data_IF_404257654606
#
_entry.id   IF_404257654606
#
_cell.length_a   1.000
_cell.length_b   1.000
_cell.length_c   1.000
_cell.angle_alpha   90.00
_cell.angle_beta   90.00
_cell.angle_gamma   90.00
#
_symmetry.space_group_name_H-M   'P 1'
#
loop_
_entity.id
_entity.type
_entity.pdbx_description
1 polymer ?
#
# COMPACT_ATOMS: atom_id res chain seq x y z
N UNK A 1 2.90 -28.72 14.33
CA UNK A 1 3.53 -27.39 14.76
C UNK A 1 2.29 -26.52 14.97
N UNK A 2 2.46 -25.72 16.17
CA UNK A 2 1.18 -24.67 16.22
C UNK A 2 2.19 -23.38 17.17
N UNK A 3 1.86 -22.36 16.59
CA UNK A 3 2.98 -21.25 17.14
C UNK A 3 2.53 -20.01 17.90
N UNK A 4 1.94 -19.64 18.55
CA UNK A 4 1.44 -18.37 19.03
C UNK A 4 1.81 -17.20 18.04
N UNK A 5 1.07 -16.35 18.18
CA UNK A 5 1.20 -14.90 17.03
C UNK A 5 2.45 -14.44 18.14
N UNK A 6 2.91 -14.00 19.37
CA UNK A 6 3.53 -13.46 19.92
C UNK A 6 4.54 -14.03 20.29
N UNK A 7 4.93 -15.34 19.52
CA UNK A 7 6.24 -15.97 19.61
C UNK A 7 6.91 -15.98 18.28
N UNK A 8 6.17 -15.15 17.21
CA UNK A 8 6.61 -15.76 15.89
C UNK A 8 7.14 -14.28 15.28
N UNK A 9 7.72 -14.19 14.52
CA UNK A 9 8.12 -12.56 13.68
C UNK A 9 6.79 -12.54 12.22
N UNK A 10 5.89 -11.82 11.94
CA UNK A 10 5.37 -11.75 11.04
C UNK A 10 5.92 -10.78 9.95
N UNK A 11 6.12 -11.45 8.77
CA UNK A 11 6.67 -11.10 7.72
C UNK A 11 5.78 -10.26 6.94
N UNK A 12 6.11 -9.39 6.02
CA UNK A 12 5.46 -9.01 4.85
C UNK A 12 5.08 -10.39 4.46
N UNK A 13 3.44 -9.69 3.84
CA UNK A 13 2.97 -11.56 3.32
C UNK A 13 3.28 -11.79 1.54
N UNK A 14 3.92 -10.41 1.24
CA UNK A 14 4.49 -10.91 -0.32
C UNK A 14 5.71 -9.78 -0.18
N UNK A 15 6.44 -10.36 -1.15
CA UNK A 15 7.77 -9.69 -1.78
C UNK A 15 7.20 -9.07 -3.16
N UNK A 16 6.48 -7.81 -3.20
CA UNK A 16 5.84 -7.45 -4.30
C UNK A 16 7.30 -6.91 -5.53
N UNK A 17 7.35 -7.05 -6.20
CA UNK A 17 8.06 -6.28 -7.43
C UNK A 17 8.01 -4.67 -7.78
N UNK A 18 7.05 -4.21 -7.26
CA UNK A 18 6.76 -2.56 -6.96
C UNK A 18 5.38 -2.57 -6.19
N UNK A 19 5.32 -1.49 -5.49
CA UNK A 19 4.12 -0.78 -4.79
C UNK A 19 3.46 -0.09 -5.79
N UNK A 20 2.52 0.06 -6.30
CA UNK A 20 1.43 0.78 -6.94
C UNK A 20 0.81 1.84 -5.78
N UNK A 21 0.67 2.93 -5.61
CA UNK A 21 0.01 3.81 -4.85
C UNK A 21 -1.09 4.93 -5.21
N UNK A 22 -1.82 5.35 -4.72
CA UNK A 22 -3.28 6.38 -5.68
C UNK A 22 -3.07 7.53 -4.28
N UNK A 23 -2.77 8.87 -4.79
CA UNK A 23 -3.05 9.86 -3.71
C UNK A 23 -4.08 10.10 -4.10
N UNK A 24 -4.91 10.64 -2.82
CA UNK A 24 -6.43 11.71 -2.34
C UNK A 24 -7.44 10.55 -3.25
N UNK A 25 -7.77 9.63 -3.04
CA UNK A 25 -8.65 8.61 -3.16
C UNK A 25 -9.87 8.56 -2.00
N UNK A 26 -9.48 9.56 -0.64
CA UNK A 26 -10.74 9.56 0.17
C UNK A 26 -10.98 10.91 -0.12
N UNK A 27 -12.45 11.26 -0.17
CA UNK A 27 -13.17 12.20 -0.13
C UNK A 27 -12.57 13.20 1.15
N UNK A 28 -12.78 13.00 2.47
CA UNK A 28 -12.53 13.46 3.67
C UNK A 28 -10.70 13.91 3.59
N UNK A 29 -10.11 13.08 3.17
CA UNK A 29 -8.55 13.10 3.05
C UNK A 29 -8.38 14.32 2.39
N UNK A 30 -8.84 14.64 1.11
CA UNK A 30 -8.90 15.98 0.54
C UNK A 30 -9.12 16.97 0.68
N UNK A 31 -10.62 16.97 1.64
CA UNK A 31 -11.19 17.91 2.29
C UNK A 31 -10.10 18.55 3.46
N UNK A 32 -9.16 17.56 4.36
CA UNK A 32 -8.52 18.21 5.03
C UNK A 32 -7.12 18.73 4.40
N UNK A 33 -6.94 18.62 3.46
CA UNK A 33 -5.90 18.88 2.62
C UNK A 33 -6.05 20.24 1.50
N UNK A 34 -7.52 20.58 1.67
CA UNK A 34 -8.28 21.72 0.72
C UNK A 34 -8.30 21.40 -0.93
N UNK A 35 -8.05 20.19 -1.17
CA UNK A 35 -7.99 19.52 -2.41
C UNK A 35 -9.55 19.17 -2.70
N UNK A 36 -9.56 19.20 -3.89
CA UNK A 36 -10.70 18.47 -4.82
C UNK A 36 -10.20 17.28 -5.05
N UNK A 37 -11.24 16.12 -5.56
CA UNK A 37 -10.68 14.82 -5.68
C UNK A 37 -9.93 15.07 -7.00
N UNK A 38 -9.19 14.34 -7.58
CA UNK A 38 -8.84 14.48 -9.00
C UNK A 38 -10.04 13.85 -10.14
N UNK A 39 -10.26 14.03 -11.24
CA UNK A 39 -10.97 13.50 -12.50
C UNK A 39 -9.99 11.93 -12.73
N UNK A 40 -8.89 12.03 -12.52
CA UNK A 40 -8.12 10.20 -12.91
C UNK A 40 -7.16 10.01 -11.63
N UNK A 41 -6.73 8.99 -11.01
CA UNK A 41 -6.35 8.70 -10.57
C UNK A 41 -4.64 9.12 -10.14
N UNK A 42 -4.32 9.78 -9.20
CA UNK A 42 -2.96 10.58 -8.78
C UNK A 42 -1.54 9.07 -9.07
N UNK A 43 -1.60 8.34 -9.79
CA UNK A 43 -0.55 7.39 -9.34
C UNK A 43 0.80 7.46 -9.04
N UNK A 44 1.45 6.46 -8.39
CA UNK A 44 2.88 6.59 -7.64
C UNK A 44 3.32 5.55 -7.04
N UNK A 45 4.77 5.24 -7.26
CA UNK A 45 5.44 3.79 -6.75
C UNK A 45 6.22 3.85 -5.80
N UNK A 46 5.83 3.27 -5.18
CA UNK A 46 7.39 2.88 -4.12
C UNK A 46 8.26 1.85 -4.66
N UNK A 47 9.01 1.85 -3.66
CA UNK A 47 9.95 0.58 -4.47
C UNK A 47 9.69 -0.24 -3.56
N UNK A 48 9.92 -1.50 -3.73
CA UNK A 48 9.57 -2.73 -2.91
C UNK A 48 10.66 -2.86 -1.81
N UNK A 49 11.90 -2.34 -1.90
CA UNK A 49 12.28 -2.26 -0.45
C UNK A 49 11.63 -1.16 0.84
N UNK A 50 10.71 -0.52 0.41
CA UNK A 50 10.37 0.04 1.55
C UNK A 50 9.36 -0.77 2.35
N UNK A 51 8.87 -2.20 2.08
CA UNK A 51 8.23 -2.93 2.85
C UNK A 51 8.74 -3.48 3.30
N UNK A 52 7.96 -3.18 5.11
CA UNK A 52 8.39 -3.61 6.15
C UNK A 52 6.91 -4.70 6.84
N UNK A 53 7.56 -5.49 7.53
CA UNK A 53 6.48 -6.89 8.20
C UNK A 53 5.97 -5.80 9.62
N UNK A 54 4.95 -6.69 10.24
CA UNK A 54 3.63 -6.28 11.40
C UNK A 54 5.13 -6.22 12.56
N UNK A 55 4.89 -4.92 12.97
CA UNK A 55 5.64 -4.61 14.38
C UNK A 55 6.81 -3.85 13.62
N UNK A 56 7.64 -4.50 12.46
CA UNK A 56 8.95 -3.69 12.27
C UNK A 56 8.55 -2.25 12.56
N UNK A 57 10.01 -1.64 12.31
CA UNK A 57 10.30 -0.11 13.17
C UNK A 57 10.41 0.70 11.56
N UNK A 58 9.62 1.75 11.71
CA UNK A 58 9.81 2.42 10.47
C UNK A 58 11.24 3.49 10.70
N UNK A 59 11.92 3.16 10.21
CA UNK A 59 13.27 4.41 9.96
C UNK A 59 13.10 5.54 9.64
N UNK A 60 13.21 6.81 10.62
CA UNK A 60 13.07 8.10 10.27
C UNK A 60 14.53 8.37 9.38
N UNK A 61 14.15 8.70 8.37
CA UNK A 61 15.50 9.62 7.66
C UNK A 61 16.16 10.98 8.39
N UNK A 62 17.02 11.02 8.76
CA UNK A 62 17.53 12.34 9.14
C UNK A 62 17.49 13.44 8.94
N UNK A 63 17.28 13.29 7.57
CA UNK A 63 16.71 14.72 6.87
C UNK A 63 15.03 14.79 6.87
N UNK A 64 14.25 14.34 7.25
CA UNK A 64 13.25 14.04 7.48
C UNK A 64 12.53 15.22 8.52
N UNK A 65 12.25 16.14 8.61
CA UNK A 65 11.63 17.27 9.30
C UNK A 65 10.21 16.67 9.91
N UNK A 66 9.28 15.71 8.88
CA UNK A 66 7.96 15.57 9.06
C UNK A 66 8.04 14.41 8.48
N UNK A 67 7.16 13.48 9.01
CA UNK A 67 7.08 12.03 8.23
C UNK A 67 5.70 11.39 9.01
N UNK A 68 4.70 11.29 8.17
CA UNK A 68 2.99 11.31 8.23
C UNK A 68 3.06 9.14 8.29
N UNK A 69 1.66 9.46 8.77
CA UNK A 69 1.19 8.09 8.45
C UNK A 69 0.34 8.48 7.92
N UNK A 70 -0.30 7.17 6.79
CA UNK A 70 -1.16 7.08 5.62
C UNK A 70 -1.43 5.51 5.81
N UNK A 71 -2.50 5.42 6.34
CA UNK A 71 -2.93 3.81 6.32
C UNK A 71 -3.91 3.56 5.62
N UNK A 72 -3.83 2.48 4.47
CA UNK A 72 -4.40 2.65 3.11
C UNK A 72 -5.12 0.72 3.34
N UNK A 73 -6.38 0.40 2.33
CA UNK A 73 -6.61 -0.89 1.88
C UNK A 73 -5.27 -1.11 0.37
N UNK A 74 -4.62 -2.44 0.66
CA UNK A 74 -3.78 -2.23 -0.12
C UNK A 74 -4.45 -4.13 -0.75
N UNK A 75 -4.46 -4.20 -2.28
CA UNK A 75 -4.77 -5.10 -2.66
C UNK A 75 -3.46 -5.60 -3.52
N UNK A 76 -3.44 -7.01 -3.22
CA UNK A 76 -2.17 -7.76 -3.63
C UNK A 76 -2.52 -8.54 -5.16
N UNK A 77 -1.84 -8.52 -5.87
CA UNK A 77 -1.57 -8.79 -7.01
C UNK A 77 -1.47 -10.10 -7.94
N UNK A 78 -2.20 -10.85 -7.80
CA UNK A 78 -2.11 -12.65 -7.85
C UNK A 78 -1.45 -13.22 -8.96
N UNK A 79 -2.07 -12.74 -10.13
CA UNK A 79 -1.81 -13.01 -11.71
C UNK A 79 -1.57 -11.68 -12.77
N UNK A 80 -0.14 -11.95 -13.79
CA UNK A 80 -0.03 -11.01 -14.57
C UNK A 80 -1.70 -10.28 -15.30
N UNK A 81 -1.62 -9.14 -14.79
CA UNK A 81 -2.53 -8.08 -15.22
C UNK A 81 -2.18 -6.93 -16.55
N UNK A 82 -2.52 -7.21 -17.86
CA UNK A 82 -2.55 -5.74 -18.47
C UNK A 82 -3.43 -6.00 -19.69
N UNK A 83 -4.40 -4.41 -19.70
CA UNK A 83 -5.89 -4.12 -20.19
C UNK A 83 -6.52 -4.93 -19.84
N UNK A 84 -6.64 -4.96 -18.21
CA UNK A 84 -8.12 -5.63 -17.72
C UNK A 84 -9.32 -4.89 -17.37
N UNK A 85 -10.42 -5.02 -17.85
CA UNK A 85 -11.50 -4.14 -17.48
C UNK A 85 -11.85 -4.13 -16.05
N UNK A 86 -12.69 -3.50 -15.50
CA UNK A 86 -13.31 -2.78 -14.58
C UNK A 86 -14.00 -4.24 -13.71
N UNK A 87 -14.75 -4.89 -14.60
CA UNK A 87 -15.81 -6.20 -14.10
C UNK A 87 -14.60 -7.24 -14.06
N UNK A 88 -13.97 -7.36 -14.69
CA UNK A 88 -12.47 -8.29 -14.52
C UNK A 88 -11.92 -8.78 -13.67
N UNK A 89 -11.60 -6.97 -12.72
CA UNK A 89 -10.32 -7.06 -11.86
C UNK A 89 -9.92 -7.93 -10.62
N UNK A 90 -11.10 -8.09 -10.52
CA UNK A 90 -11.40 -8.99 -9.49
C UNK A 90 -10.59 -10.36 -9.68
N UNK A 91 -10.84 -10.92 -10.37
CA UNK A 91 -9.96 -12.09 -10.86
C UNK A 91 -8.65 -11.95 -10.57
N UNK A 92 -7.59 -10.91 -10.71
CA UNK A 92 -6.47 -10.95 -10.27
C UNK A 92 -6.29 -10.37 -9.17
N UNK A 93 -6.66 -10.01 -8.54
CA UNK A 93 -6.46 -10.14 -6.83
C UNK A 93 -6.53 -10.98 -5.66
N UNK A 94 -5.53 -11.65 -5.39
CA UNK A 94 -5.05 -12.65 -4.58
C UNK A 94 -5.87 -12.04 -3.68
N UNK A 95 -5.78 -11.46 -2.44
CA UNK A 95 -6.27 -10.76 -1.40
C UNK A 95 -6.40 -9.08 -1.26
#
# INVERSE_FOLDING_TARGET
>A
MEYKINEIKILPPVFPSKVVAIGLNYKDHAAELGEELPDEPKLFIKPSTSVIGHDDNIIYPAMSKRVDYEAELAAIVGKKAHKVSVENAKDYILG
#
